data_IF_876296911017
#
_entry.id   IF_876296911017
#
_cell.length_a   1.000
_cell.length_b   1.000
_cell.length_c   1.000
_cell.angle_alpha   90.00
_cell.angle_beta   90.00
_cell.angle_gamma   90.00
#
_symmetry.space_group_name_H-M   'P 1'
#
loop_
_entity.id
_entity.type
_entity.pdbx_description
1 polymer ?
#
# COMPACT_ATOMS: atom_id res chain seq x y z
N UNK A 1 3.64 1.44 -7.26
CA UNK A 1 3.84 3.20 -6.86
C UNK A 1 4.38 3.63 -7.54
N UNK A 2 4.61 5.14 -7.60
CA UNK A 2 5.54 5.73 -8.79
C UNK A 2 6.88 5.39 -9.01
N UNK A 3 7.34 5.01 -10.19
CA UNK A 3 8.99 4.60 -10.39
C UNK A 3 9.97 5.87 -11.36
N UNK A 4 10.68 5.41 -11.11
CA UNK A 4 11.94 6.77 -12.31
C UNK A 4 11.37 7.25 -13.06
N UNK A 5 11.01 5.80 -14.25
CA UNK A 5 10.20 5.81 -15.14
C UNK A 5 8.57 7.14 -15.43
N UNK A 6 8.29 7.58 -14.29
CA UNK A 6 6.56 8.15 -14.56
C UNK A 6 7.51 9.33 -14.08
N UNK A 7 8.53 9.97 -14.42
CA UNK A 7 9.03 11.29 -14.29
C UNK A 7 10.45 11.80 -15.18
N UNK A 8 10.92 12.98 -15.08
CA UNK A 8 11.65 13.57 -15.81
C UNK A 8 12.79 14.25 -14.71
N UNK A 9 13.52 14.22 -14.66
CA UNK A 9 14.24 15.09 -13.64
C UNK A 9 14.67 16.32 -14.50
N UNK A 10 14.30 17.71 -13.72
CA UNK A 10 15.29 18.74 -14.78
C UNK A 10 14.72 20.08 -13.22
N UNK A 11 15.91 20.75 -13.24
CA UNK A 11 15.74 21.85 -12.52
C UNK A 11 15.81 21.82 -11.05
N UNK A 12 16.28 20.97 -10.63
CA UNK A 12 16.21 20.29 -8.86
C UNK A 12 15.38 19.63 -9.01
N UNK A 13 13.96 19.35 -9.61
CA UNK A 13 12.62 19.16 -9.53
C UNK A 13 12.10 17.88 -10.44
N UNK A 14 11.54 16.55 -9.49
CA UNK A 14 10.74 15.46 -10.36
C UNK A 14 9.78 16.34 -11.15
N UNK A 15 9.86 16.14 -12.40
CA UNK A 15 8.34 16.48 -12.77
C UNK A 15 7.69 15.44 -13.26
N UNK A 16 6.15 15.29 -13.23
CA UNK A 16 5.34 14.18 -13.65
C UNK A 16 5.57 13.89 -15.55
N UNK A 17 5.88 12.53 -16.16
CA UNK A 17 5.58 12.75 -17.46
C UNK A 17 4.35 12.73 -18.14
N UNK A 18 3.91 13.10 -19.06
CA UNK A 18 2.51 13.20 -19.91
C UNK A 18 2.37 11.51 -20.20
N UNK A 19 0.58 11.95 -19.40
CA UNK A 19 0.20 10.69 -19.90
C UNK A 19 0.38 9.41 -18.59
N UNK A 20 0.74 10.00 -17.62
CA UNK A 20 0.96 9.34 -16.15
C UNK A 20 -0.18 9.84 -15.26
N UNK A 21 -0.83 8.63 -14.59
CA UNK A 21 -1.55 9.43 -13.64
C UNK A 21 -0.98 10.42 -12.30
N UNK A 22 -1.61 11.70 -12.34
CA UNK A 22 -1.73 12.74 -11.91
C UNK A 22 -2.28 12.35 -10.13
N UNK A 23 -1.88 12.07 -9.45
CA UNK A 23 -2.18 11.79 -7.93
C UNK A 23 -2.30 12.89 -6.62
N UNK A 24 -1.66 14.00 -7.32
CA UNK A 24 -1.50 14.82 -5.86
C UNK A 24 -2.04 15.65 -5.39
N UNK A 25 -3.71 15.92 -5.79
CA UNK A 25 -4.63 16.17 -5.57
C UNK A 25 -5.42 15.50 -3.89
N UNK A 26 -5.22 13.57 -4.14
CA UNK A 26 -5.51 12.85 -3.22
C UNK A 26 -4.27 12.38 -2.47
N UNK A 27 -3.26 12.54 -2.62
CA UNK A 27 -1.87 12.09 -1.79
C UNK A 27 -1.39 13.03 -1.16
N UNK A 28 -1.59 14.49 -1.88
CA UNK A 28 -0.68 15.97 -1.57
C UNK A 28 0.67 15.77 -2.25
N UNK A 29 0.58 17.11 -2.21
CA UNK A 29 2.14 17.44 -3.56
C UNK A 29 3.07 17.33 -2.89
N UNK A 30 3.27 17.52 -1.08
CA UNK A 30 4.37 17.82 -0.52
C UNK A 30 4.90 16.25 -0.82
N UNK A 31 6.56 16.27 -1.34
CA UNK A 31 7.02 14.57 -1.63
C UNK A 31 6.76 14.08 -2.32
N UNK A 32 6.00 14.69 -3.51
CA UNK A 32 5.32 14.20 -5.04
C UNK A 32 6.35 13.26 -5.69
N UNK A 33 6.96 12.28 -6.14
CA UNK A 33 8.00 12.19 -6.55
C UNK A 33 7.90 10.48 -7.16
N UNK A 34 9.05 9.63 -7.38
CA UNK A 34 9.53 8.66 -7.46
C UNK A 34 9.52 8.30 -5.79
N UNK A 35 8.99 6.84 -5.41
CA UNK A 35 8.92 6.60 -4.18
C UNK A 35 7.16 6.89 -3.44
N UNK A 36 6.48 7.68 -4.29
CA UNK A 36 5.15 8.23 -3.88
C UNK A 36 4.30 6.97 -4.06
N UNK A 37 3.49 6.66 -3.81
CA UNK A 37 2.05 6.14 -3.57
C UNK A 37 1.28 6.18 -4.95
N UNK A 38 1.15 5.37 -5.79
CA UNK A 38 0.19 5.58 -7.23
C UNK A 38 -0.51 4.80 -7.21
N UNK A 39 -1.99 5.99 -7.36
CA UNK A 39 -3.43 5.32 -7.77
C UNK A 39 -3.75 5.21 -8.99
N UNK A 40 -4.27 4.58 -9.03
CA UNK A 40 -5.16 3.90 -10.57
C UNK A 40 -5.99 4.90 -11.10
N UNK A 41 -5.98 5.38 -12.28
CA UNK A 41 -7.20 6.29 -12.94
C UNK A 41 -8.43 5.32 -13.54
N UNK A 42 -9.57 5.65 -12.63
CA UNK A 42 -10.41 4.79 -13.43
C UNK A 42 -11.69 5.37 -13.93
N UNK A 43 -11.84 7.17 -13.99
CA UNK A 43 -12.69 7.81 -15.06
C UNK A 43 -12.60 8.46 -16.14
N UNK A 44 -13.09 8.19 -17.12
CA UNK A 44 -12.88 8.79 -18.45
C UNK A 44 -13.44 10.16 -18.55
N UNK A 45 -12.39 10.50 -17.85
CA UNK A 45 -13.52 12.32 -17.60
C UNK A 45 -11.85 13.38 -18.38
N UNK A 46 -11.92 12.83 -19.44
CA UNK A 46 -10.13 13.94 -20.34
C UNK A 46 -9.16 14.28 -19.49
N UNK A 47 -9.17 13.78 -18.45
CA UNK A 47 -7.85 14.30 -17.79
C UNK A 47 -7.16 13.02 -16.83
N UNK A 48 -5.96 13.36 -16.85
CA UNK A 48 -4.55 12.18 -16.11
C UNK A 48 -5.35 12.15 -14.65
N UNK A 49 -5.44 13.37 -13.98
CA UNK A 49 -5.46 13.92 -12.83
C UNK A 49 -6.50 12.85 -11.98
N UNK A 50 -6.04 12.66 -10.81
CA UNK A 50 -7.49 11.07 -10.11
C UNK A 50 -8.25 12.31 -9.37
N UNK A 51 -9.51 12.09 -9.60
CA UNK A 51 -10.25 12.68 -8.75
C UNK A 51 -11.01 12.27 -7.50
N UNK A 52 -11.55 12.92 -6.63
CA UNK A 52 -11.38 12.36 -5.21
C UNK A 52 -12.79 11.47 -5.19
N UNK A 53 -13.48 11.67 -5.74
CA UNK A 53 -15.24 11.10 -5.87
C UNK A 53 -15.42 10.21 -7.29
N UNK A 54 -14.73 10.74 -8.70
CA UNK A 54 -15.14 10.00 -9.83
C UNK A 54 -13.91 8.93 -10.07
N UNK A 55 -13.10 8.80 -9.61
CA UNK A 55 -12.09 7.82 -9.18
C UNK A 55 -11.67 6.74 -7.82
N UNK A 56 -13.44 6.71 -7.15
CA UNK A 56 -13.21 5.77 -6.62
C UNK A 56 -14.26 4.44 -7.10
N UNK A 57 -13.84 3.30 -6.26
CA UNK A 57 -14.65 2.11 -6.64
C UNK A 57 -14.83 0.90 -5.19
N UNK A 58 -15.18 0.63 -5.41
CA UNK A 58 -15.53 -0.60 -4.54
C UNK A 58 -14.76 -1.57 -4.52
N UNK A 59 -13.93 -1.94 -3.61
CA UNK A 59 -12.69 -2.58 -3.41
C UNK A 59 -12.82 -3.95 -2.73
N UNK A 60 -13.80 -4.02 -2.23
CA UNK A 60 -14.10 -5.42 -1.42
C UNK A 60 -15.11 -5.65 -0.96
N UNK A 61 -16.04 -6.71 -0.47
CA UNK A 61 -17.15 -6.73 0.21
C UNK A 61 -16.82 -7.99 1.52
N UNK A 62 -17.51 -7.33 2.72
CA UNK A 62 -17.34 -7.71 3.72
C UNK A 62 -18.59 -8.90 4.39
N UNK A 63 -19.27 -8.79 2.89
CA UNK A 63 -20.36 -9.85 3.75
C UNK A 63 -20.16 -11.61 2.97
N UNK A 64 -20.41 -11.97 3.90
CA UNK A 64 -19.97 -13.99 3.55
C UNK A 64 -20.56 -14.75 2.98
N UNK A 65 -19.90 -14.90 1.65
CA UNK A 65 -20.86 -16.37 1.02
C UNK A 65 -21.55 -17.17 1.44
N UNK A 66 -20.50 -17.37 2.28
CA UNK A 66 -21.46 -19.00 3.25
C UNK A 66 -20.85 -18.73 4.42
N UNK A 67 -21.79 -18.96 5.66
CA UNK A 67 -20.79 -19.26 6.94
C UNK A 67 -21.75 -20.67 7.36
N UNK A 68 -21.04 -21.58 8.63
CA UNK A 68 -21.68 -22.35 8.46
C UNK A 68 -21.18 -23.09 9.58
N UNK A 69 -21.55 -24.36 10.29
CA UNK A 69 -20.95 -25.10 11.19
C UNK A 69 -20.90 -26.22 10.96
N UNK A 70 -20.02 -27.74 11.17
CA UNK A 70 -20.10 -28.69 11.47
C UNK A 70 -19.85 -29.20 13.09
N UNK A 71 -20.97 -30.11 13.68
CA UNK A 71 -20.56 -30.83 14.79
C UNK A 71 -20.68 -32.36 14.57
N UNK A 72 -19.50 -32.97 14.79
CA UNK A 72 -19.61 -34.45 15.13
C UNK A 72 -19.41 -34.97 16.32
N UNK A 73 -20.26 -36.27 16.67
CA UNK A 73 -20.37 -36.95 17.77
C UNK A 73 -19.88 -38.29 17.82
N UNK A 74 -18.84 -38.44 18.00
CA UNK A 74 -18.49 -40.15 17.99
C UNK A 74 -19.14 -40.99 19.15
N UNK A 75 -19.39 -41.85 19.36
CA UNK A 75 -19.18 -42.94 20.34
C UNK A 75 -18.78 -44.43 19.82
N UNK A 76 -17.92 -44.81 20.44
CA UNK A 76 -17.29 -46.29 19.97
C UNK A 76 -17.08 -46.89 21.53
N UNK A 77 -17.70 -48.24 22.19
CA UNK A 77 -17.54 -48.40 23.31
C UNK A 77 -17.71 -47.77 24.48
N UNK A 78 -16.69 -47.61 25.09
CA UNK A 78 -16.29 -46.51 26.59
C UNK A 78 -15.25 -44.91 25.54
N UNK A 79 -15.08 -45.15 24.45
CA UNK A 79 -14.37 -43.96 23.62
C UNK A 79 -15.94 -43.25 23.27
N UNK A 80 -15.75 -42.03 23.97
CA UNK A 80 -16.75 -40.41 23.34
C UNK A 80 -15.57 -39.54 22.68
N UNK A 81 -15.65 -38.68 21.43
CA UNK A 81 -15.56 -37.61 20.90
C UNK A 81 -16.58 -37.21 20.41
N UNK A 82 -16.28 -35.74 20.89
CA UNK A 82 -16.92 -34.62 20.39
C UNK A 82 -16.05 -33.49 19.29
N UNK A 83 -16.81 -33.20 17.87
CA UNK A 83 -15.36 -32.22 17.39
C UNK A 83 -16.58 -30.54 16.45
N UNK A 84 -15.98 -29.86 16.53
CA UNK A 84 -17.40 -28.69 16.20
C UNK A 84 -15.96 -27.30 15.52
N UNK A 85 -16.74 -27.77 14.19
CA UNK A 85 -16.12 -26.75 13.13
C UNK A 85 -16.94 -25.59 13.04
N UNK A 86 -16.44 -24.67 13.05
CA UNK A 86 -17.49 -23.44 12.28
C UNK A 86 -16.34 -22.65 11.23
N UNK A 87 -17.14 -22.45 10.34
CA UNK A 87 -16.14 -21.64 9.31
C UNK A 87 -17.58 -20.36 8.87
N UNK A 88 -16.52 -19.21 8.18
CA UNK A 88 -17.03 -18.00 7.40
C UNK A 88 -15.80 -17.99 6.24
N UNK A 89 -16.66 -17.96 4.96
CA UNK A 89 -16.04 -17.81 3.81
C UNK A 89 -16.09 -17.13 2.40
N UNK A 90 -16.02 -16.72 2.01
CA UNK A 90 -16.05 -15.73 0.56
C UNK A 90 -15.86 -14.21 0.95
N UNK A 91 -15.93 -13.64 2.17
CA UNK A 91 -16.15 -12.12 2.64
C UNK A 91 -14.42 -12.13 2.53
N UNK A 92 -14.57 -10.26 2.41
CA UNK A 92 -13.36 -9.62 2.62
C UNK A 92 -12.89 -9.25 4.09
N UNK A 93 -11.43 -8.42 4.29
CA UNK A 93 -11.16 -8.15 5.45
C UNK A 93 -10.58 -6.97 5.17
N UNK A 94 -11.18 -5.81 5.77
CA UNK A 94 -10.68 -4.59 5.64
C UNK A 94 -9.46 -4.17 7.17
N UNK A 95 -8.57 -4.96 6.96
CA UNK A 95 -7.25 -4.64 8.01
C UNK A 95 -7.02 -3.12 8.59
N UNK A 96 -7.50 -2.53 9.09
CA UNK A 96 -7.43 -1.31 10.04
C UNK A 96 -6.10 -0.75 10.27
N UNK A 97 -5.47 -2.01 11.11
CA UNK A 97 -3.61 -1.85 11.57
C UNK A 97 -3.32 -2.01 10.59
N UNK A 98 -3.35 -2.82 9.24
CA UNK A 98 -2.39 -2.64 7.83
C UNK A 98 -2.02 -1.25 7.36
N UNK A 99 -3.51 -0.46 7.71
CA UNK A 99 -3.30 0.91 7.04
C UNK A 99 -2.84 2.05 8.28
N UNK A 100 -2.96 1.50 9.53
CA UNK A 100 -2.73 2.70 10.60
C UNK A 100 -1.15 2.65 10.77
N UNK A 101 -0.46 1.42 10.63
CA UNK A 101 0.76 1.33 10.63
C UNK A 101 1.38 1.24 9.35
N UNK A 102 0.66 1.74 8.49
CA UNK A 102 1.47 1.98 7.34
C UNK A 102 1.35 3.16 6.43
N UNK A 103 0.76 3.80 7.24
CA UNK A 103 0.52 5.63 6.79
C UNK A 103 0.83 6.47 8.19
N UNK A 104 0.93 6.07 9.02
CA UNK A 104 0.98 6.62 10.67
C UNK A 104 -0.03 7.10 11.19
N UNK A 105 -0.68 6.75 12.21
CA UNK A 105 -1.60 6.95 12.71
C UNK A 105 -2.48 8.54 13.41
N UNK A 106 -1.50 9.09 13.29
CA UNK A 106 -1.43 10.66 13.72
C UNK A 106 -0.72 11.92 13.12
N UNK A 107 -0.30 11.54 11.81
CA UNK A 107 0.18 12.32 10.84
C UNK A 107 1.60 12.98 11.82
N UNK A 108 2.42 12.30 12.83
CA UNK A 108 3.43 12.34 13.44
C UNK A 108 4.63 11.67 12.82
N UNK A 109 4.48 11.01 11.23
CA UNK A 109 5.53 10.04 11.26
C UNK A 109 5.72 8.85 11.77
N UNK A 110 5.15 8.66 12.85
CA UNK A 110 5.70 7.71 13.68
C UNK A 110 5.43 6.61 13.54
N UNK A 111 6.00 5.36 13.35
CA UNK A 111 5.39 3.64 13.45
C UNK A 111 5.01 3.49 11.45
N UNK A 112 5.56 4.49 10.84
CA UNK A 112 5.49 4.39 8.89
C UNK A 112 6.28 2.26 8.63
N UNK A 113 6.97 1.98 9.54
CA UNK A 113 7.72 0.98 9.42
C UNK A 113 7.88 -0.17 9.76
N UNK A 114 6.71 -0.48 11.37
CA UNK A 114 6.74 -1.17 11.99
C UNK A 114 5.90 -2.36 11.43
N UNK A 115 5.55 -2.51 9.91
CA UNK A 115 5.12 -3.20 9.36
C UNK A 115 6.20 -4.39 8.87
N UNK A 116 6.84 -5.71 8.91
CA UNK A 116 7.88 -6.22 8.09
C UNK A 116 7.84 -5.97 6.74
N UNK A 117 6.36 -5.62 6.53
CA UNK A 117 6.46 -5.46 4.43
C UNK A 117 7.02 -3.92 4.47
N UNK A 118 6.98 -3.13 5.44
CA UNK A 118 7.43 -1.96 5.05
C UNK A 118 8.88 -1.51 5.88
N UNK A 119 10.02 -3.17 6.19
CA UNK A 119 11.26 -2.67 6.31
C UNK A 119 11.76 -2.20 5.16
N UNK A 120 13.47 -1.35 5.81
CA UNK A 120 13.86 -0.45 4.85
C UNK A 120 14.87 -1.19 3.35
N UNK A 121 14.64 -2.55 3.87
CA UNK A 121 14.86 -3.77 2.50
C UNK A 121 13.93 -3.47 1.23
N UNK A 122 12.48 -3.74 1.96
CA UNK A 122 11.67 -4.16 1.02
C UNK A 122 10.76 -1.84 0.48
N UNK A 123 10.86 -1.14 1.33
CA UNK A 123 10.32 0.55 1.28
C UNK A 123 11.51 1.36 0.18
N UNK A 124 10.75 2.30 -0.59
CA UNK A 124 11.55 3.18 -1.21
C UNK A 124 11.40 4.12 0.07
N UNK A 125 13.19 4.52 -0.22
CA UNK A 125 13.78 5.36 0.97
C UNK A 125 14.44 6.72 0.20
N UNK A 126 14.14 8.07 1.12
CA UNK A 126 14.53 9.17 0.47
C UNK A 126 15.97 9.37 1.32
N UNK A 127 16.56 9.02 2.28
CA UNK A 127 17.65 8.82 2.90
C UNK A 127 18.64 7.86 3.06
N UNK A 128 19.79 8.49 2.85
CA UNK A 128 20.66 7.31 2.81
C UNK A 128 21.17 6.34 3.46
N UNK A 129 21.14 5.01 3.63
CA UNK A 129 21.24 4.17 4.54
C UNK A 129 22.64 4.30 5.16
N UNK A 130 23.76 4.44 4.31
CA UNK A 130 24.84 4.41 4.84
C UNK A 130 25.46 6.17 4.82
N UNK A 131 24.95 6.89 4.55
CA UNK A 131 25.27 8.23 5.47
C UNK A 131 24.46 9.23 6.48
N UNK A 132 23.33 8.85 6.17
CA UNK A 132 21.89 9.59 6.70
C UNK A 132 21.62 11.08 5.59
N UNK A 133 22.06 11.20 5.36
CA UNK A 133 22.23 12.23 3.96
C UNK A 133 20.04 12.12 2.85
N UNK A 134 19.77 13.64 2.71
CA UNK A 134 18.77 13.21 1.73
C UNK A 134 19.26 13.16 0.84
N UNK A 135 18.82 12.04 -0.30
CA UNK A 135 19.33 12.11 -1.51
C UNK A 135 18.00 12.10 -2.55
N UNK A 136 17.08 12.93 -2.01
CA UNK A 136 15.77 13.33 -3.31
C UNK A 136 15.79 14.07 -4.25
N UNK A 137 17.31 14.53 -4.14
CA UNK A 137 17.59 15.66 -5.37
C UNK A 137 18.91 15.20 -5.80
N UNK A 138 19.44 13.94 -5.41
CA UNK A 138 20.11 13.34 -6.29
C UNK A 138 19.72 11.94 -7.08
N UNK A 139 19.36 12.00 -8.40
CA UNK A 139 18.65 10.68 -9.07
C UNK A 139 19.64 9.46 -9.22
N UNK A 140 21.09 9.55 -9.22
CA UNK A 140 21.71 8.84 -9.46
C UNK A 140 21.72 7.98 -8.56
N UNK A 141 22.32 8.30 -6.92
CA UNK A 141 22.16 7.76 -5.85
C UNK A 141 20.75 7.41 -5.06
N UNK A 142 19.71 8.44 -5.67
CA UNK A 142 18.29 7.64 -5.38
C UNK A 142 18.27 6.12 -5.85
N UNK A 143 18.14 6.37 -7.43
CA UNK A 143 17.93 4.85 -8.27
C UNK A 143 19.09 3.97 -7.67
N UNK A 144 20.18 4.15 -7.46
CA UNK A 144 20.78 2.96 -6.80
C UNK A 144 20.71 2.59 -5.30
N UNK A 145 20.10 3.36 -4.36
CA UNK A 145 19.61 3.12 -2.88
C UNK A 145 18.41 2.13 -3.51
N UNK A 146 17.46 2.70 -4.15
CA UNK A 146 15.89 1.85 -4.26
C UNK A 146 15.63 0.99 -5.72
N UNK A 147 16.84 0.36 -5.82
CA UNK A 147 16.87 -0.28 -7.22
C UNK A 147 15.76 -1.98 -6.75
N UNK A 148 15.80 -2.74 -5.70
CA UNK A 148 15.06 -3.40 -4.98
C UNK A 148 13.82 -2.91 -4.02
N UNK A 149 13.41 -1.56 -4.37
CA UNK A 149 12.08 -1.53 -3.59
C UNK A 149 10.55 -1.96 -4.09
N UNK A 150 10.03 -2.35 -3.55
CA UNK A 150 8.62 -3.49 -3.96
C UNK A 150 7.87 -2.55 -3.36
N UNK A 151 7.77 -1.47 -2.39
CA UNK A 151 6.59 -0.61 -1.83
C UNK A 151 7.04 -0.20 -1.93
N UNK A 152 5.97 1.35 -1.96
CA UNK A 152 6.02 3.21 -1.86
C UNK A 152 7.05 3.06 -0.49
N UNK A 153 7.38 4.50 -0.74
CA UNK A 153 7.72 5.32 0.97
C UNK A 153 6.77 5.42 1.51
N UNK A 154 6.35 4.95 2.73
CA UNK A 154 5.11 4.78 3.83
C UNK A 154 5.39 5.94 4.37
#
# INVERSE_FOLDING_TARGET
FYTFDDFTFTNNQWVLNAGVPDNRAVSGASFFGPGAIKYKKIADDGTNVIGLESDKTIIGDANPIHIGGLNLNFRYKQFDMGTFFNWVYGNDIYNANKVAFSIGYDSSNKYRNVLNRMNSENRFMYIDPATGDNIRLDPARLQAVNQDATIYSP
#
